data_IF_691652591454
#
_entry.id   IF_691652591454
#
_cell.length_a   1.000
_cell.length_b   1.000
_cell.length_c   1.000
_cell.angle_alpha   90.00
_cell.angle_beta   90.00
_cell.angle_gamma   90.00
#
_symmetry.space_group_name_H-M   'P 1'
#
loop_
_entity.id
_entity.type
_entity.pdbx_description
1 polymer ?
#
# COMPACT_ATOMS: atom_id res chain seq x y z
N UNK A 1 13.38 -3.38 12.29
CA UNK A 1 12.52 -4.34 12.66
C UNK A 1 12.17 -5.75 11.86
N UNK A 2 11.99 -6.53 12.37
CA UNK A 2 11.51 -7.90 11.66
C UNK A 2 10.41 -8.17 11.31
N UNK A 3 10.12 -8.73 10.08
CA UNK A 3 8.89 -9.21 9.66
C UNK A 3 8.50 -10.19 8.28
N UNK A 4 9.25 -11.14 8.94
CA UNK A 4 9.17 -12.41 8.02
C UNK A 4 8.03 -13.11 8.95
N UNK A 5 7.18 -13.56 7.74
CA UNK A 5 5.92 -14.64 7.95
C UNK A 5 6.25 -16.17 7.93
N UNK A 6 7.54 -16.54 7.07
CA UNK A 6 7.43 -17.63 6.81
C UNK A 6 9.21 -17.93 6.02
N UNK A 7 9.98 -18.33 6.65
CA UNK A 7 11.11 -19.12 5.65
C UNK A 7 10.90 -20.10 4.60
N UNK A 8 10.23 -20.74 4.97
CA UNK A 8 9.58 -22.06 4.12
C UNK A 8 8.71 -21.91 3.06
N UNK A 9 9.27 -21.59 2.11
CA UNK A 9 8.82 -21.06 0.43
C UNK A 9 8.37 -22.63 -0.46
N UNK A 10 9.22 -23.90 -0.13
CA UNK A 10 9.11 -24.49 -0.96
C UNK A 10 7.74 -25.43 -1.33
N UNK A 11 6.83 -25.49 -0.96
CA UNK A 11 5.39 -26.49 -0.89
C UNK A 11 4.37 -25.98 -0.91
N UNK A 12 3.76 -24.45 -0.51
CA UNK A 12 2.35 -24.14 -0.68
C UNK A 12 1.86 -22.73 -0.87
N UNK A 13 2.59 -21.95 -0.92
CA UNK A 13 2.70 -20.33 -1.81
C UNK A 13 3.40 -20.04 -2.88
N UNK A 14 3.90 -20.40 -3.36
CA UNK A 14 4.31 -19.87 -4.87
C UNK A 14 2.80 -19.38 -5.63
N UNK A 15 1.80 -20.40 -5.42
CA UNK A 15 0.37 -19.77 -6.18
C UNK A 15 -0.50 -19.37 -5.48
N UNK A 16 -0.20 -19.07 -4.04
CA UNK A 16 -1.56 -18.50 -3.34
C UNK A 16 -0.85 -17.16 -2.98
N UNK A 17 -1.04 -16.26 -4.12
CA UNK A 17 -0.54 -15.19 -4.08
C UNK A 17 -1.49 -14.24 -2.84
N UNK A 18 -0.31 -13.70 -1.93
CA UNK A 18 -1.70 -12.89 -1.20
C UNK A 18 -1.70 -11.51 -1.50
N UNK A 19 -2.20 -11.45 -2.37
CA UNK A 19 -2.75 -9.96 -3.48
C UNK A 19 -3.42 -9.25 -2.63
N UNK A 20 -4.20 -9.39 -1.62
CA UNK A 20 -4.91 -8.68 -1.06
C UNK A 20 -4.21 -8.16 0.43
N UNK A 21 -3.03 -8.34 0.83
CA UNK A 21 -2.46 -7.77 1.81
C UNK A 21 -1.29 -7.17 1.32
N UNK A 22 -1.83 -5.85 2.05
CA UNK A 22 -1.25 -4.45 1.62
C UNK A 22 0.17 -4.43 2.70
N UNK A 23 1.50 -4.18 1.84
CA UNK A 23 2.76 -3.70 2.36
C UNK A 23 2.66 -3.09 3.99
N UNK A 24 1.81 -2.73 4.68
CA UNK A 24 1.44 -2.21 5.73
C UNK A 24 2.74 -1.83 7.05
N UNK A 25 3.42 -3.13 6.81
CA UNK A 25 4.61 -3.51 7.84
C UNK A 25 5.74 -2.40 7.21
N UNK A 26 5.91 -2.74 6.10
CA UNK A 26 7.16 -1.79 5.62
C UNK A 26 6.52 -0.31 5.29
N UNK A 27 5.59 -0.05 5.31
CA UNK A 27 5.07 1.51 5.58
C UNK A 27 5.23 2.11 7.21
N UNK A 28 4.62 1.30 7.41
CA UNK A 28 4.95 1.37 8.88
C UNK A 28 6.31 1.56 9.87
N UNK A 29 7.66 1.03 9.26
CA UNK A 29 9.05 0.63 9.37
C UNK A 29 9.54 1.92 9.05
N UNK A 30 8.84 2.74 7.36
CA UNK A 30 9.17 4.13 6.91
C UNK A 30 9.01 4.83 7.92
N UNK A 31 7.61 5.19 8.24
CA UNK A 31 6.97 6.38 9.46
C UNK A 31 7.78 6.04 10.92
N UNK A 32 8.11 4.61 11.52
CA UNK A 32 9.14 5.14 12.73
C UNK A 32 10.60 5.09 12.56
N UNK A 33 10.83 5.18 11.28
CA UNK A 33 12.20 5.56 11.08
C UNK A 33 13.46 4.49 11.27
N UNK A 34 12.73 3.23 11.47
CA UNK A 34 13.58 1.88 11.59
C UNK A 34 14.07 1.40 10.19
N UNK A 35 15.06 0.56 10.05
CA UNK A 35 15.50 -0.07 8.91
C UNK A 35 14.73 -1.66 8.69
N UNK A 36 14.19 -1.90 7.94
CA UNK A 36 12.93 -3.40 7.64
C UNK A 36 14.15 -4.40 7.00
N UNK A 37 14.08 -5.22 7.82
CA UNK A 37 13.73 -6.65 7.25
C UNK A 37 12.38 -7.56 6.87
N UNK A 38 12.36 -8.08 5.85
CA UNK A 38 11.10 -8.50 5.15
C UNK A 38 11.55 -9.89 4.43
N UNK A 39 9.76 -10.91 4.64
CA UNK A 39 10.27 -11.93 3.54
C UNK A 39 10.04 -11.50 2.26
N UNK A 40 10.25 -12.34 1.49
CA UNK A 40 9.66 -12.30 -0.05
C UNK A 40 8.49 -12.13 -0.60
N UNK A 41 7.58 -11.86 0.52
CA UNK A 41 5.83 -11.41 -0.28
C UNK A 41 5.90 -10.34 -1.52
N UNK A 42 4.76 -10.62 -1.97
CA UNK A 42 4.87 -9.71 -3.26
C UNK A 42 4.34 -8.82 -3.19
N UNK A 43 3.36 -8.48 -2.07
CA UNK A 43 3.40 -6.85 -1.77
C UNK A 43 4.61 -5.75 -0.88
N UNK A 44 5.58 -6.49 -0.60
CA UNK A 44 7.01 -6.40 -0.43
C UNK A 44 7.66 -5.60 -1.85
N UNK A 45 8.09 -6.41 -2.66
CA UNK A 45 8.10 -6.44 -3.63
C UNK A 45 7.68 -5.60 -4.55
N UNK A 46 6.42 -5.15 -4.96
CA UNK A 46 5.52 -4.63 -5.53
C UNK A 46 5.80 -2.82 -4.90
N UNK A 47 6.41 -2.51 -3.57
CA UNK A 47 6.56 -1.10 -3.04
C UNK A 47 8.43 -0.89 -3.39
N UNK A 48 9.22 -2.29 -3.93
CA UNK A 48 10.28 -1.96 -3.87
C UNK A 48 10.78 -1.13 -4.74
N UNK A 49 11.30 0.36 -4.80
CA UNK A 49 12.25 0.97 -5.81
C UNK A 49 13.33 1.24 -5.47
N UNK A 50 14.19 0.90 -4.45
CA UNK A 50 15.58 0.92 -4.28
C UNK A 50 15.81 -0.53 -3.25
N UNK A 51 17.29 -1.27 -3.21
CA UNK A 51 17.80 -1.96 -2.49
C UNK A 51 17.56 -1.34 -0.98
N UNK A 52 17.93 -0.11 -0.46
CA UNK A 52 17.50 0.43 0.65
C UNK A 52 16.21 0.35 1.36
N UNK A 53 15.44 0.46 0.45
CA UNK A 53 13.43 0.75 1.20
C UNK A 53 13.53 -0.61 1.62
N UNK A 54 13.99 -1.83 1.87
CA UNK A 54 13.76 -2.70 2.92
C UNK A 54 15.06 -3.87 2.90
N UNK A 55 15.25 -4.99 3.50
CA UNK A 55 16.60 -6.15 3.05
C UNK A 55 15.40 -6.83 3.14
N UNK A 56 15.69 -8.03 2.02
CA UNK A 56 14.86 -8.92 1.83
C UNK A 56 15.06 -10.64 2.36
N UNK A 57 14.64 -11.08 3.13
CA UNK A 57 15.41 -12.37 4.13
C UNK A 57 14.39 -13.32 3.40
N UNK A 58 14.99 -14.39 3.25
CA UNK A 58 14.17 -15.79 2.62
C UNK A 58 14.50 -17.27 3.50
N UNK A 59 15.92 -16.67 4.67
CA UNK A 59 16.28 -17.90 5.34
C UNK A 59 16.23 -17.88 6.85
N UNK A 60 16.53 -18.31 7.77
CA UNK A 60 17.04 -17.65 8.87
C UNK A 60 18.72 -17.35 9.19
N UNK A 61 19.36 -17.93 8.04
CA UNK A 61 20.55 -17.94 8.17
C UNK A 61 20.60 -16.41 7.18
N UNK A 62 19.89 -16.27 6.27
CA UNK A 62 19.78 -14.63 5.85
C UNK A 62 19.53 -13.61 6.73
N UNK A 63 18.38 -14.05 7.46
CA UNK A 63 18.25 -13.02 8.69
C UNK A 63 19.48 -12.78 9.71
N UNK A 64 19.75 -13.38 10.26
CA UNK A 64 20.89 -14.07 11.05
C UNK A 64 21.88 -12.79 10.41
N UNK A 65 23.01 -13.09 9.24
CA UNK A 65 23.67 -12.59 8.62
C UNK A 65 23.11 -10.68 8.30
N UNK A 66 22.10 -10.75 7.86
CA UNK A 66 21.68 -9.20 7.92
C UNK A 66 21.64 -8.63 9.46
N UNK A 67 21.20 -8.95 10.03
CA UNK A 67 21.06 -8.44 11.88
C UNK A 67 22.38 -8.51 12.22
N UNK A 68 23.24 -9.08 11.94
CA UNK A 68 25.05 -8.62 12.46
C UNK A 68 25.32 -7.51 11.75
N UNK A 69 25.43 -7.88 10.15
CA UNK A 69 25.63 -6.60 9.35
C UNK A 69 25.02 -5.35 9.58
N UNK A 70 23.85 -5.39 9.74
CA UNK A 70 23.25 -3.80 10.33
C UNK A 70 23.49 -3.62 11.59
N UNK A 71 23.78 -4.27 12.35
CA UNK A 71 24.92 -3.90 13.76
C UNK A 71 26.27 -3.65 13.68
N UNK A 72 26.65 -3.98 12.85
CA UNK A 72 28.25 -4.06 12.57
C UNK A 72 28.19 -2.50 11.39
N UNK A 73 27.20 -2.24 10.72
CA UNK A 73 27.18 -0.93 9.53
C UNK A 73 26.72 -0.17 10.08
N UNK A 74 27.17 0.84 10.65
CA UNK A 74 26.22 2.39 11.24
C UNK A 74 25.59 2.81 10.07
N UNK A 75 26.27 3.34 8.64
CA UNK A 75 26.11 3.96 7.26
C UNK A 75 25.34 3.06 7.02
N UNK A 76 25.07 1.95 6.49
CA UNK A 76 24.03 1.33 6.17
C UNK A 76 22.96 1.82 6.69
N UNK A 77 22.98 1.18 7.98
CA UNK A 77 21.68 1.46 8.77
C UNK A 77 20.69 3.22 8.78
N UNK A 78 21.70 4.06 8.73
CA UNK A 78 21.25 5.37 8.47
C UNK A 78 20.81 5.28 6.73
N UNK A 79 22.08 4.98 5.88
CA UNK A 79 21.40 5.15 4.30
C UNK A 79 19.83 4.41 4.56
N UNK A 80 19.66 3.11 5.13
CA UNK A 80 18.06 2.91 5.35
C UNK A 80 17.03 3.58 5.71
N UNK A 81 17.46 4.56 7.03
CA UNK A 81 16.44 5.18 7.37
C UNK A 81 16.13 6.38 6.74
N UNK A 82 17.32 6.99 6.14
CA UNK A 82 16.95 8.00 5.65
C UNK A 82 16.18 7.71 4.14
N UNK A 83 16.46 6.52 3.33
CA UNK A 83 15.35 6.43 2.53
C UNK A 83 14.06 6.08 2.79
N UNK A 84 13.93 5.30 4.07
CA UNK A 84 12.38 4.99 4.49
C UNK A 84 12.09 6.80 4.59
N UNK A 85 12.92 7.41 5.30
CA UNK A 85 12.52 9.21 5.05
C UNK A 85 12.03 10.03 4.19
N UNK A 86 12.36 9.18 3.04
CA UNK A 86 12.14 9.65 1.58
C UNK A 86 10.99 8.90 1.15
N UNK A 87 10.81 7.92 1.58
CA UNK A 87 9.82 6.89 1.23
C UNK A 87 8.29 7.48 1.96
N UNK A 88 8.49 7.96 3.13
CA UNK A 88 7.42 7.85 4.21
C UNK A 88 6.19 8.97 3.57
N UNK A 89 6.63 9.76 2.72
CA UNK A 89 5.19 10.96 2.59
C UNK A 89 4.50 10.16 1.79
N UNK A 90 4.73 9.51 1.27
CA UNK A 90 3.49 9.06 0.17
C UNK A 90 2.75 7.99 0.68
N UNK A 91 2.88 7.29 1.83
CA UNK A 91 2.21 6.57 2.85
C UNK A 91 1.80 7.26 4.35
N UNK A 92 2.15 8.66 4.30
CA UNK A 92 0.62 9.10 5.35
C UNK A 92 -0.48 9.78 5.30
N UNK A 93 -1.44 9.42 6.16
CA UNK A 93 -2.51 9.95 6.01
C UNK A 93 -3.08 10.79 4.94
N UNK A 94 -2.63 11.93 5.15
CA UNK A 94 -2.59 13.51 4.30
C UNK A 94 -2.34 12.68 2.94
N UNK A 95 -1.49 12.10 2.64
CA UNK A 95 -0.95 11.82 1.36
C UNK A 95 -2.17 10.98 0.47
N UNK A 96 -2.83 9.65 1.58
CA UNK A 96 -3.48 8.87 1.51
C UNK A 96 -4.79 9.60 0.91
N UNK A 97 -5.39 10.73 2.12
CA UNK A 97 -6.38 11.10 1.96
C UNK A 97 -6.62 12.31 0.30
N UNK A 98 -5.58 12.93 -0.19
CA UNK A 98 -5.68 13.73 -1.32
C UNK A 98 -5.63 12.83 -2.28
N UNK A 99 -4.99 11.53 -2.58
CA UNK A 99 -5.30 10.75 -3.68
C UNK A 99 -6.38 10.05 -3.80
N UNK A 100 -6.88 9.76 -2.33
CA UNK A 100 -8.47 9.38 -2.41
C UNK A 100 -9.53 10.75 -3.21
N UNK A 101 -9.08 12.06 -2.71
CA UNK A 101 -10.19 13.53 -3.20
C UNK A 101 -9.90 13.36 -4.93
N UNK A 102 -8.15 13.50 -5.36
CA UNK A 102 -7.94 13.56 -6.84
C UNK A 102 -8.78 11.95 -7.58
N UNK A 103 -8.59 11.13 -6.92
CA UNK A 103 -9.65 9.56 -7.95
C UNK A 103 -10.99 10.08 -7.68
N UNK A 104 -11.56 10.53 -6.88
CA UNK A 104 -13.21 10.60 -6.67
C UNK A 104 -13.49 11.38 -7.24
N UNK A 105 -12.77 12.78 -7.69
CA UNK A 105 -13.22 14.04 -8.00
C UNK A 105 -12.59 13.79 -9.91
N UNK A 106 -11.52 13.25 -10.28
CA UNK A 106 -11.04 13.19 -11.16
C UNK A 106 -11.51 12.23 -12.17
N UNK A 107 -11.81 11.44 -11.18
CA UNK A 107 -12.47 9.90 -12.09
C UNK A 107 -13.62 9.35 -11.78
N UNK A 108 -14.23 8.55 -10.34
CA UNK A 108 -15.06 8.18 -10.09
C UNK A 108 -16.12 9.06 -10.30
N UNK A 109 -16.24 9.98 -9.84
CA UNK A 109 -17.46 10.71 -10.16
C UNK A 109 -17.73 11.34 -11.07
N UNK A 110 -17.26 11.77 -12.00
CA UNK A 110 -16.96 12.25 -13.82
C UNK A 110 -17.61 10.58 -14.30
N UNK A 111 -17.43 9.22 -13.96
CA UNK A 111 -17.76 8.17 -14.63
C UNK A 111 -19.03 7.72 -14.13
N UNK A 112 -19.27 8.19 -12.69
CA UNK A 112 -20.45 8.43 -12.32
C UNK A 112 -21.58 9.29 -13.08
N UNK A 113 -21.86 10.22 -12.92
CA UNK A 113 -22.29 11.44 -13.46
C UNK A 113 -22.70 10.60 -15.17
N UNK A 114 -21.49 10.38 -15.94
CA UNK A 114 -22.00 9.77 -17.33
C UNK A 114 -22.78 8.53 -17.33
N UNK A 115 -22.55 7.97 -16.15
CA UNK A 115 -23.12 6.79 -16.45
C UNK A 115 -24.71 7.16 -16.02
N UNK A 116 -25.11 7.92 -15.50
CA UNK A 116 -26.54 8.42 -14.53
C UNK A 116 -26.96 8.92 -15.35
N UNK A 117 -26.63 9.43 -17.10
CA UNK A 117 -27.38 9.80 -18.08
C UNK A 117 -27.38 9.38 -19.02
N UNK A 118 -26.85 7.73 -18.66
CA UNK A 118 -27.13 6.55 -20.14
C UNK A 118 -28.89 6.30 -19.81
N UNK A 119 -28.99 5.59 -20.65
CA UNK A 119 -30.83 5.47 -20.88
C UNK A 119 -30.92 3.57 -19.77
N UNK A 120 -31.75 3.85 -19.16
CA UNK A 120 -31.66 2.43 -18.37
C UNK A 120 -31.97 1.34 -18.63
N UNK A 121 -32.35 1.24 -20.23
CA UNK A 121 -32.73 -0.51 -20.54
C UNK A 121 -31.38 -1.14 -20.74
N UNK A 122 -29.85 -0.65 -20.27
CA UNK A 122 -28.38 -0.83 -20.30
C UNK A 122 -28.21 -1.62 -18.94
N UNK A 123 -28.55 -1.26 -18.08
CA UNK A 123 -28.06 -1.54 -16.46
C UNK A 123 -29.34 -2.01 -15.61
N UNK A 124 -29.05 -3.19 -15.28
CA UNK A 124 -29.88 -3.79 -13.96
C UNK A 124 -30.19 -2.41 -13.09
N UNK A 125 -31.80 -2.45 -13.01
CA UNK A 125 -32.55 -1.70 -12.03
C UNK A 125 -31.95 -1.66 -10.41
N UNK A 126 -31.84 -2.49 -10.30
CA UNK A 126 -31.41 -2.90 -8.47
C UNK A 126 -30.00 -2.18 -7.98
N UNK A 127 -29.01 -2.72 -9.02
CA UNK A 127 -27.38 -2.17 -8.93
C UNK A 127 -27.14 -1.13 -8.67
N UNK A 128 -28.27 -0.13 -9.84
CA UNK A 128 -28.42 1.50 -10.06
C UNK A 128 -28.52 1.90 -9.16
N UNK A 129 -29.74 1.71 -8.16
CA UNK A 129 -30.48 1.86 -6.96
C UNK A 129 -29.38 2.37 -5.44
N UNK A 130 -28.49 1.42 -5.35
CA UNK A 130 -27.16 1.33 -4.44
C UNK A 130 -26.39 2.15 -4.51
N UNK A 131 -25.86 2.05 -5.69
CA UNK A 131 -24.45 2.88 -6.50
C UNK A 131 -24.95 4.50 -6.17
N UNK A 132 -26.15 4.77 -6.48
CA UNK A 132 -26.66 5.75 -6.86
C UNK A 132 -26.68 6.58 -5.77
N UNK A 133 -27.61 5.90 -4.42
CA UNK A 133 -27.26 6.74 -3.25
C UNK A 133 -26.18 6.91 -2.12
N UNK A 134 -25.20 5.58 -2.60
CA UNK A 134 -24.09 5.37 -1.97
C UNK A 134 -22.88 7.06 -2.59
N UNK A 135 -23.02 7.05 -4.42
CA UNK A 135 -22.01 8.71 -4.79
C UNK A 135 -22.90 9.76 -4.21
N UNK A 136 -24.10 9.41 -4.83
CA UNK A 136 -24.56 10.66 -4.11
C UNK A 136 -24.17 11.31 -2.72
N UNK A 137 -24.40 10.59 -1.67
CA UNK A 137 -23.79 10.77 -0.45
C UNK A 137 -22.69 11.31 -0.39
N UNK A 138 -21.60 10.59 -1.17
CA UNK A 138 -20.14 11.06 -0.98
C UNK A 138 -20.23 12.02 -1.88
N UNK A 139 -21.02 12.60 -3.17
CA UNK A 139 -20.35 14.01 -4.07
C UNK A 139 -21.02 15.59 -2.34
N UNK A 140 -22.02 14.78 -1.85
CA UNK A 140 -22.49 15.77 -0.77
C UNK A 140 -21.56 16.24 0.11
N UNK A 141 -21.34 15.17 0.67
CA UNK A 141 -19.98 15.23 1.48
C UNK A 141 -18.70 15.69 1.28
N UNK A 142 -18.16 15.66 0.12
CA UNK A 142 -17.08 16.33 -0.65
C UNK A 142 -17.70 17.91 -0.81
N UNK A 143 -18.85 18.39 -1.15
CA UNK A 143 -19.09 19.73 -1.52
C UNK A 143 -19.72 20.50 0.33
N UNK A 144 -19.30 19.61 1.34
CA UNK A 144 -20.05 20.22 2.49
C UNK A 144 -18.71 20.15 3.45
N UNK A 145 -17.85 19.54 3.20
CA UNK A 145 -16.38 19.34 3.84
C UNK A 145 -14.68 19.96 3.44
N UNK A 146 -15.36 20.95 2.45
CA UNK A 146 -14.17 22.13 2.26
C UNK A 146 -15.07 23.55 1.52
N UNK A 147 -14.41 24.51 1.88
CA UNK A 147 -15.15 25.87 1.92
C UNK A 147 -15.43 25.92 0.06
#
# INVERSE_FOLDING_TARGET
>A
MVAVRSFRWQDRWRTRGYSHKPATKLYNGWLAGVPMMLGVESAFRAERQSPLDYWEVATPADLWSTLVRLKQDADLRRAMVDQGQRRSPAVRPESIVQRWLDFLRGVALPAYDRWTTRPLWRLGYGQQQRLRATLSRVDTKLRSALP
#
